data_IF_935432966408
#
_entry.id   IF_935432966408
#
_cell.length_a   1.000
_cell.length_b   1.000
_cell.length_c   1.000
_cell.angle_alpha   90.00
_cell.angle_beta   90.00
_cell.angle_gamma   90.00
#
_symmetry.space_group_name_H-M   'P 1'
#
loop_
_entity.id
_entity.type
_entity.pdbx_description
1 polymer ?
#
# COMPACT_ATOMS: atom_id res chain seq x y z
N UNK A 1 12.80 4.84 -9.79
CA UNK A 1 11.83 3.58 -9.52
C UNK A 1 11.11 3.90 -10.64
N UNK A 2 10.74 2.51 -11.72
CA UNK A 2 9.89 2.71 -12.56
C UNK A 2 8.13 2.85 -11.97
N UNK A 3 7.34 3.34 -12.61
CA UNK A 3 5.71 3.19 -12.23
C UNK A 3 5.13 2.15 -12.94
N UNK A 4 4.90 1.17 -13.19
CA UNK A 4 3.96 0.61 -14.33
C UNK A 4 2.13 0.10 -13.56
N UNK A 5 1.26 0.91 -14.69
CA UNK A 5 -0.02 0.60 -14.67
C UNK A 5 -0.94 0.10 -14.89
N UNK A 6 -1.99 -0.84 -15.07
CA UNK A 6 -2.46 -1.27 -14.79
C UNK A 6 -3.85 -0.98 -14.71
N UNK A 7 -4.42 -1.17 -15.75
CA UNK A 7 -5.92 -0.21 -15.31
C UNK A 7 -7.16 -1.88 -16.64
N UNK A 8 -8.19 -1.53 -16.36
CA UNK A 8 -9.26 -2.60 -16.49
C UNK A 8 -10.62 -2.43 -15.89
N UNK A 9 -11.69 -3.19 -16.20
CA UNK A 9 -12.73 -3.22 -15.29
C UNK A 9 -12.37 -3.50 -14.39
N UNK A 10 -13.47 -3.92 -13.21
CA UNK A 10 -13.76 -4.94 -12.12
C UNK A 10 -14.14 -6.13 -12.48
N UNK A 11 -13.24 -7.35 -12.14
CA UNK A 11 -13.40 -8.64 -11.84
C UNK A 11 -12.95 -8.93 -13.61
N UNK A 12 -11.69 -8.22 -14.11
CA UNK A 12 -11.11 -8.59 -15.53
C UNK A 12 -9.94 -9.64 -15.22
N UNK A 13 -9.60 -9.73 -13.58
CA UNK A 13 -8.18 -10.29 -13.70
C UNK A 13 -7.16 -9.92 -12.88
N UNK A 14 -7.26 -8.38 -12.99
CA UNK A 14 -5.73 -7.38 -12.89
C UNK A 14 -4.78 -7.66 -11.60
N UNK A 15 -5.98 -8.03 -10.18
CA UNK A 15 -5.12 -8.69 -8.68
C UNK A 15 -4.64 -9.90 -9.03
N UNK A 16 -5.15 -10.94 -10.03
CA UNK A 16 -4.69 -12.00 -10.07
C UNK A 16 -3.80 -12.26 -10.53
N UNK A 17 -3.04 -11.03 -12.31
CA UNK A 17 -2.08 -10.47 -12.68
C UNK A 17 -0.88 -10.13 -12.20
N UNK A 18 -1.24 -9.30 -11.14
CA UNK A 18 -0.33 -8.75 -10.44
C UNK A 18 0.49 -9.22 -9.18
N UNK A 19 -0.30 -10.18 -8.46
CA UNK A 19 -0.26 -11.36 -7.72
C UNK A 19 0.60 -11.89 -8.11
N UNK A 20 0.39 -12.94 -9.29
CA UNK A 20 1.71 -13.64 -10.18
C UNK A 20 2.69 -13.02 -10.66
N UNK A 21 2.76 -11.66 -11.14
CA UNK A 21 3.90 -10.75 -11.49
C UNK A 21 5.06 -10.30 -10.00
N UNK A 22 4.31 -9.63 -8.99
CA UNK A 22 4.96 -9.95 -7.94
C UNK A 22 5.28 -10.84 -7.45
N UNK A 23 5.09 -12.00 -7.29
CA UNK A 23 5.72 -13.24 -7.15
C UNK A 23 6.82 -13.54 -8.01
N UNK A 24 6.66 -13.38 -9.15
CA UNK A 24 8.17 -13.53 -10.30
C UNK A 24 8.88 -12.59 -9.77
N UNK A 25 8.95 -11.25 -9.50
CA UNK A 25 9.57 -10.30 -9.26
C UNK A 25 10.18 -10.52 -7.65
N UNK A 26 9.60 -11.15 -6.63
CA UNK A 26 10.14 -11.56 -5.65
C UNK A 26 11.28 -13.11 -5.71
N UNK A 27 11.29 -13.99 -6.95
CA UNK A 27 12.00 -14.77 -7.53
C UNK A 27 13.33 -14.05 -7.95
N UNK A 28 13.08 -12.82 -8.81
CA UNK A 28 14.55 -12.52 -8.67
C UNK A 28 14.99 -11.11 -8.00
N UNK A 29 14.37 -11.07 -7.07
CA UNK A 29 14.95 -10.30 -5.95
C UNK A 29 14.97 -8.91 -6.13
N UNK A 30 13.70 -8.69 -6.81
CA UNK A 30 13.24 -7.39 -7.27
C UNK A 30 12.13 -6.57 -5.72
N UNK A 31 12.51 -5.51 -5.13
CA UNK A 31 11.77 -5.10 -4.63
C UNK A 31 10.15 -4.24 -4.95
N UNK A 32 9.49 -5.10 -4.85
CA UNK A 32 8.02 -4.53 -5.75
C UNK A 32 7.50 -3.47 -4.84
N UNK A 33 6.87 -1.96 -4.75
CA UNK A 33 6.12 -1.46 -4.79
C UNK A 33 4.67 -2.19 -4.85
N UNK A 34 3.76 -1.80 -4.35
CA UNK A 34 2.51 -1.54 -4.60
C UNK A 34 1.11 -0.65 -4.20
N UNK A 35 0.60 -0.28 -5.16
CA UNK A 35 -0.29 0.95 -5.17
C UNK A 35 -1.28 0.99 -5.77
N UNK A 36 -3.10 0.63 -4.74
CA UNK A 36 -4.32 0.32 -5.25
C UNK A 36 -5.19 2.01 -5.10
N UNK A 37 -5.10 2.35 -6.31
CA UNK A 37 -6.51 3.75 -6.61
C UNK A 37 -7.89 2.57 -6.40
N UNK A 38 -8.16 2.79 -4.89
CA UNK A 38 -9.48 2.37 -4.64
C UNK A 38 -10.38 3.45 -4.70
N UNK A 39 -11.71 3.71 -5.62
CA UNK A 39 -12.82 4.37 -5.22
C UNK A 39 -13.52 4.48 -3.98
N UNK A 40 -13.21 3.35 -3.53
CA UNK A 40 -14.25 3.22 -1.90
C UNK A 40 -13.56 3.23 -1.04
N UNK A 41 -14.43 3.36 -0.19
CA UNK A 41 -13.78 3.79 1.69
C UNK A 41 -13.31 2.34 2.35
N UNK A 42 -11.73 2.32 2.14
CA UNK A 42 -11.16 1.08 3.06
C UNK A 42 -10.66 1.32 4.81
N UNK A 43 -11.02 0.04 5.07
CA UNK A 43 -10.38 -0.12 6.14
C UNK A 43 -9.31 -0.80 6.23
N UNK A 44 -7.92 -0.16 6.81
CA UNK A 44 -6.81 -0.67 7.00
C UNK A 44 -6.69 -1.53 8.56
N UNK A 45 -6.87 -0.35 9.36
CA UNK A 45 -6.48 -0.70 11.16
C UNK A 45 -7.89 -2.15 11.21
N UNK A 46 -7.36 -2.57 11.99
CA UNK A 46 -8.38 -3.61 12.96
C UNK A 46 -9.03 -2.65 14.12
N UNK A 47 -10.53 -2.88 13.91
CA UNK A 47 -11.48 -2.35 14.74
C UNK A 47 -10.73 -2.74 16.40
N UNK A 48 -11.14 -2.07 17.36
CA UNK A 48 -10.85 -1.84 18.58
C UNK A 48 -9.38 -2.18 19.24
N UNK A 49 -8.56 -2.21 18.07
CA UNK A 49 -6.92 -2.03 18.79
C UNK A 49 -6.54 -0.96 18.75
N UNK A 50 -5.29 -0.65 19.41
CA UNK A 50 -4.64 0.96 20.42
C UNK A 50 -4.41 1.93 19.08
N UNK A 51 -4.11 1.43 17.75
CA UNK A 51 -3.83 2.29 16.70
C UNK A 51 -5.21 2.67 16.26
N UNK A 52 -5.88 2.07 15.80
CA UNK A 52 -7.55 2.31 15.89
C UNK A 52 -8.44 3.73 16.67
N UNK A 53 -8.10 3.05 18.33
CA UNK A 53 -8.81 3.88 19.04
C UNK A 53 -7.87 5.44 19.20
N UNK A 54 -6.68 5.58 19.13
CA UNK A 54 -5.89 6.40 18.82
C UNK A 54 -6.30 7.34 17.41
N UNK A 55 -6.47 6.63 16.47
CA UNK A 55 -6.74 7.27 15.20
C UNK A 55 -8.33 7.95 15.62
N UNK A 56 -9.29 7.16 15.86
CA UNK A 56 -10.88 7.02 16.66
C UNK A 56 -10.67 8.82 17.56
N UNK A 57 -9.62 8.98 18.08
CA UNK A 57 -9.03 10.16 19.20
C UNK A 57 -8.93 11.16 18.25
N UNK A 58 -8.35 11.24 16.90
CA UNK A 58 -8.45 12.39 16.56
C UNK A 58 -6.69 11.97 15.73
N UNK A 59 -6.00 11.07 15.45
CA UNK A 59 -4.34 11.22 15.57
C UNK A 59 -4.60 10.97 13.64
N UNK A 60 -4.46 12.23 12.84
CA UNK A 60 -4.27 12.06 11.49
C UNK A 60 -3.42 11.23 10.66
N UNK A 61 -1.89 10.94 11.41
CA UNK A 61 -1.32 9.52 11.14
C UNK A 61 -0.79 8.76 12.15
N UNK A 62 -1.16 7.40 12.34
CA UNK A 62 -0.27 6.30 13.02
C UNK A 62 0.31 5.58 12.05
N UNK A 63 1.81 5.39 13.22
CA UNK A 63 2.77 4.66 12.26
C UNK A 63 3.08 3.10 13.44
N UNK A 64 3.02 2.00 13.30
CA UNK A 64 3.19 0.57 13.91
C UNK A 64 4.50 -0.10 13.11
N UNK A 65 5.52 -0.43 13.65
CA UNK A 65 6.34 -1.00 13.56
C UNK A 65 6.61 -2.97 14.60
N UNK A 66 7.27 -3.61 13.97
CA UNK A 66 7.78 -4.67 14.28
C UNK A 66 9.54 -4.88 13.84
N UNK A 67 10.29 -6.49 14.07
CA UNK A 67 11.11 -6.40 13.73
C UNK A 67 11.29 -6.48 12.05
N UNK A 68 10.48 -6.93 11.32
CA UNK A 68 10.11 -7.29 9.95
C UNK A 68 9.29 -6.76 9.46
N UNK A 69 8.22 -5.71 10.11
CA UNK A 69 6.68 -4.87 9.52
C UNK A 69 7.03 -3.27 9.99
N UNK A 70 6.60 -2.32 8.90
CA UNK A 70 6.63 -1.13 9.09
C UNK A 70 5.36 -0.81 8.60
N UNK A 71 4.50 -0.45 9.17
CA UNK A 71 3.08 -0.05 8.87
C UNK A 71 2.23 1.57 9.02
N UNK A 72 1.96 2.14 8.24
CA UNK A 72 1.70 4.12 8.10
C UNK A 72 0.12 3.87 7.30
N UNK A 73 -0.90 4.35 8.78
CA UNK A 73 -1.98 4.81 7.74
C UNK A 73 -2.01 6.17 8.12
N UNK A 74 -2.92 7.00 7.60
CA UNK A 74 -2.54 8.32 7.06
C UNK A 74 -3.82 8.80 6.86
N UNK A 75 -4.11 10.25 7.04
CA UNK A 75 -4.98 10.54 6.42
C UNK A 75 -4.48 11.37 5.48
N UNK A 76 -5.27 11.98 4.61
CA UNK A 76 -4.72 12.50 3.08
C UNK A 76 -3.99 13.64 3.06
N UNK A 77 -4.41 14.22 3.86
CA UNK A 77 -3.11 15.45 3.98
C UNK A 77 -1.93 15.19 4.03
N UNK A 78 -1.66 13.96 4.46
CA UNK A 78 -0.43 12.94 4.83
C UNK A 78 0.29 12.12 4.35
N UNK A 79 -0.40 12.44 2.84
CA UNK A 79 -0.47 11.19 1.67
C UNK A 79 1.04 11.44 1.06
N UNK A 80 1.96 12.28 0.47
CA UNK A 80 2.66 13.00 -0.06
C UNK A 80 3.87 12.21 0.61
N UNK A 81 3.91 12.57 1.59
CA UNK A 81 4.71 12.00 2.72
C UNK A 81 5.30 10.81 3.25
N UNK A 82 4.15 10.04 2.71
CA UNK A 82 3.76 8.45 3.62
C UNK A 82 4.10 7.84 1.79
N UNK A 83 3.79 8.52 0.76
CA UNK A 83 4.40 7.27 -0.69
C UNK A 83 5.49 7.63 -0.91
N UNK A 84 6.18 8.80 -0.67
CA UNK A 84 7.11 9.47 -1.60
C UNK A 84 8.09 8.03 -0.29
N UNK A 85 8.23 8.20 0.76
CA UNK A 85 9.13 7.45 1.99
C UNK A 85 8.93 6.08 1.30
N UNK A 86 7.96 5.42 1.45
CA UNK A 86 7.77 4.16 0.97
C UNK A 86 8.27 3.98 -0.65
N UNK A 87 7.87 4.50 -1.44
CA UNK A 87 8.06 3.99 -2.89
C UNK A 87 10.08 4.29 -3.21
N UNK A 88 10.70 4.88 -2.54
CA UNK A 88 12.06 5.50 -2.71
C UNK A 88 12.80 4.48 -2.32
N UNK A 89 12.77 2.78 -1.69
CA UNK A 89 13.51 1.90 -1.52
C UNK A 89 12.95 0.87 -2.66
N UNK A 90 12.25 0.92 -3.54
CA UNK A 90 11.83 -0.05 -4.29
C UNK A 90 12.04 0.24 -5.63
N UNK A 91 12.03 -1.04 -6.09
CA UNK A 91 12.80 -1.49 -7.59
C UNK A 91 12.03 -1.19 -8.99
N UNK A 92 10.66 -1.31 -8.52
CA UNK A 92 9.79 -1.16 -9.16
C UNK A 92 8.09 -0.77 -8.62
N UNK A 93 6.99 -0.38 -9.28
CA UNK A 93 6.25 -0.01 -8.70
C UNK A 93 4.92 -0.19 -9.27
N UNK A 94 4.25 -1.30 -9.39
CA UNK A 94 2.75 -1.67 -9.82
C UNK A 94 1.69 -0.53 -9.05
N UNK A 95 1.46 -0.55 -10.03
CA UNK A 95 -0.04 0.83 -9.66
C UNK A 95 -0.98 -0.25 -10.33
N UNK A 96 -2.18 -0.52 -9.72
CA UNK A 96 -3.85 -0.93 -9.48
C UNK A 96 -4.49 0.41 -9.96
N UNK A 97 -5.44 0.40 -11.09
CA UNK A 97 -6.41 1.52 -11.04
C UNK A 97 -7.71 0.15 -11.35
#
# INVERSE_FOLDING_TARGET
TPFLCFAGFSGVGKTTLLERLTKRFAEEDIRVGYYKHDSHRFKMDKTGKDTARVREAGAGIVAINDPTHFGVLADNDFKQLTITHALERCDCILIEG
#
